data_IF_271672332342
#
_entry.id   IF_271672332342
#
_cell.length_a   1.000
_cell.length_b   1.000
_cell.length_c   1.000
_cell.angle_alpha   90.00
_cell.angle_beta   90.00
_cell.angle_gamma   90.00
#
_symmetry.space_group_name_H-M   'P 1'
#
loop_
_entity.id
_entity.type
_entity.pdbx_description
1 polymer ?
#
# COMPACT_ATOMS: atom_id res chain seq x y z
N UNK A 1 23.25 13.60 -8.16
CA UNK A 1 23.11 12.59 -9.06
C UNK A 1 21.66 12.26 -9.13
N UNK A 2 21.54 11.33 -10.38
CA UNK A 2 20.19 10.86 -10.72
C UNK A 2 20.31 8.99 -10.28
N UNK A 3 19.17 8.72 -9.67
CA UNK A 3 19.03 7.51 -9.20
C UNK A 3 18.14 6.68 -10.32
N UNK A 4 18.07 5.34 -11.28
CA UNK A 4 16.97 4.78 -11.65
C UNK A 4 16.45 3.64 -11.17
N UNK A 5 15.64 3.68 -10.50
CA UNK A 5 14.87 2.67 -10.32
C UNK A 5 13.66 1.74 -10.62
N UNK A 6 13.48 0.78 -11.28
CA UNK A 6 12.79 -0.51 -11.31
C UNK A 6 11.45 -0.42 -10.37
N UNK A 7 10.09 0.26 -10.87
CA UNK A 7 8.94 -0.63 -9.88
C UNK A 7 8.13 -1.92 -10.86
N UNK A 8 8.01 -2.39 -9.81
CA UNK A 8 7.84 -4.33 -10.12
C UNK A 8 6.18 -4.43 -9.14
N UNK A 9 5.26 -5.24 -9.42
CA UNK A 9 4.28 -5.92 -8.41
C UNK A 9 4.87 -7.38 -8.27
N UNK A 10 4.58 -7.97 -7.23
CA UNK A 10 5.47 -9.08 -6.52
C UNK A 10 4.24 -10.01 -7.35
N UNK A 11 2.94 -10.09 -7.52
CA UNK A 11 1.73 -10.55 -7.99
C UNK A 11 1.48 -10.37 -9.52
N UNK A 12 2.19 -9.62 -10.01
CA UNK A 12 1.52 -8.78 -11.32
C UNK A 12 2.60 -8.62 -12.17
N UNK A 13 3.46 -9.79 -13.18
CA UNK A 13 4.81 -9.53 -13.90
C UNK A 13 4.27 -8.58 -15.00
N UNK A 14 3.16 -8.35 -15.29
CA UNK A 14 3.28 -7.19 -16.32
C UNK A 14 2.90 -6.23 -16.00
N UNK A 15 2.86 -5.93 -14.82
CA UNK A 15 3.14 -4.09 -14.55
C UNK A 15 5.21 -4.05 -14.60
N UNK A 16 5.17 -3.09 -14.93
CA UNK A 16 6.47 -2.47 -14.74
C UNK A 16 6.91 -0.73 -14.95
N UNK A 17 7.27 0.13 -14.05
CA UNK A 17 8.11 1.16 -14.46
C UNK A 17 9.23 1.36 -13.89
N UNK A 18 10.01 2.39 -14.85
CA UNK A 18 11.00 2.80 -14.50
C UNK A 18 11.28 4.49 -14.30
N UNK A 19 11.78 4.71 -12.99
CA UNK A 19 12.09 5.85 -12.95
C UNK A 19 13.11 6.40 -12.46
N UNK A 20 13.36 7.50 -13.27
CA UNK A 20 14.72 8.72 -13.05
C UNK A 20 14.56 9.44 -11.46
N UNK A 21 15.27 9.45 -10.59
CA UNK A 21 14.80 10.13 -9.71
C UNK A 21 15.97 10.95 -8.75
N UNK A 22 16.23 12.05 -8.31
CA UNK A 22 17.38 12.81 -7.78
C UNK A 22 17.36 12.02 -6.82
N UNK A 23 18.58 12.02 -6.90
CA UNK A 23 19.59 11.10 -4.86
C UNK A 23 18.61 12.03 -4.03
N UNK A 24 19.18 13.44 -4.37
CA UNK A 24 18.88 13.98 -2.87
C UNK A 24 16.64 14.08 -2.76
N UNK A 25 16.17 13.90 -3.38
CA UNK A 25 14.37 13.71 -3.38
C UNK A 25 13.86 13.08 -1.92
N UNK A 26 13.30 13.75 -1.34
CA UNK A 26 12.73 13.01 0.02
C UNK A 26 11.94 11.69 -0.61
N UNK A 27 11.40 10.73 0.44
CA UNK A 27 10.46 10.04 0.13
C UNK A 27 9.00 10.55 0.00
N UNK A 28 9.04 11.29 0.86
CA UNK A 28 7.91 12.54 0.75
C UNK A 28 7.34 12.91 -0.73
N UNK A 29 8.40 13.26 -1.07
CA UNK A 29 8.30 14.22 -2.99
C UNK A 29 7.91 12.62 -3.84
N UNK A 30 8.85 11.49 -3.64
CA UNK A 30 8.64 10.39 -4.22
C UNK A 30 7.14 9.71 -3.79
N UNK A 31 6.58 9.63 -2.72
CA UNK A 31 5.30 9.48 -2.68
C UNK A 31 4.10 10.35 -3.60
N UNK A 32 4.48 11.78 -3.39
CA UNK A 32 4.03 12.43 -4.19
C UNK A 32 3.83 12.30 -5.42
N UNK A 33 4.68 11.52 -6.68
CA UNK A 33 5.17 11.19 -7.38
C UNK A 33 4.35 10.48 -8.13
N UNK A 34 4.77 8.90 -7.09
CA UNK A 34 3.71 8.21 -7.64
C UNK A 34 2.04 7.60 -7.30
N UNK A 35 2.20 8.79 -6.32
CA UNK A 35 0.62 8.61 -6.34
C UNK A 35 -0.11 9.12 -7.10
N UNK A 36 0.55 10.38 -8.09
CA UNK A 36 -0.02 11.17 -9.27
C UNK A 36 0.44 10.34 -10.40
N UNK A 37 0.95 9.34 -10.75
CA UNK A 37 1.79 8.50 -11.81
C UNK A 37 0.83 7.13 -11.87
N UNK A 38 0.50 6.74 -10.89
CA UNK A 38 -0.36 5.68 -10.43
C UNK A 38 -1.68 6.01 -10.40
N UNK A 39 -2.21 7.18 -10.00
CA UNK A 39 -3.40 7.48 -9.77
C UNK A 39 -4.57 7.01 -9.13
N UNK A 40 -3.56 6.92 -7.62
CA UNK A 40 -3.94 6.67 -6.17
C UNK A 40 -4.56 7.74 -5.83
N UNK A 41 -5.78 7.07 -4.76
CA UNK A 41 -6.30 8.30 -3.88
C UNK A 41 -5.42 8.64 -3.01
N UNK A 42 -5.56 10.06 -2.37
CA UNK A 42 -4.63 10.71 -1.66
C UNK A 42 -4.80 10.70 -0.19
N UNK A 43 -6.36 10.53 -0.10
CA UNK A 43 -6.70 9.77 1.16
C UNK A 43 -6.42 8.80 2.38
N UNK A 44 -5.58 7.72 1.77
CA UNK A 44 -4.68 6.50 2.26
C UNK A 44 -3.61 6.52 2.64
N UNK A 45 -3.54 6.30 4.04
CA UNK A 45 -2.53 6.45 4.29
C UNK A 45 -1.25 5.36 3.65
N UNK A 46 -0.09 5.49 3.28
CA UNK A 46 0.82 5.06 2.89
C UNK A 46 2.44 4.50 3.63
N UNK A 47 2.97 3.85 3.72
CA UNK A 47 4.34 3.71 4.31
C UNK A 47 5.11 3.47 3.28
N UNK A 48 6.57 3.64 3.23
CA UNK A 48 7.65 2.75 2.88
C UNK A 48 8.63 1.97 3.79
N UNK A 49 8.48 1.10 3.22
CA UNK A 49 9.34 -0.32 3.83
C UNK A 49 11.06 -0.35 3.23
N UNK A 50 12.35 -0.09 3.87
CA UNK A 50 13.71 0.11 3.64
C UNK A 50 13.79 -1.54 3.40
N UNK A 51 14.62 -2.30 2.43
CA UNK A 51 14.82 -3.67 2.53
C UNK A 51 16.50 -3.90 2.15
N UNK A 52 16.64 -4.73 2.64
CA UNK A 52 18.39 -5.25 2.53
C UNK A 52 18.27 -5.86 0.92
N UNK A 53 19.36 -6.31 0.48
CA UNK A 53 19.82 -7.31 -0.54
C UNK A 53 19.07 -9.13 -0.26
N UNK A 54 18.67 -9.47 1.23
CA UNK A 54 18.21 -10.22 1.41
C UNK A 54 16.94 -10.36 1.28
N UNK A 55 15.99 -9.07 1.30
CA UNK A 55 14.70 -8.91 1.15
C UNK A 55 14.14 -8.56 2.51
N UNK A 56 14.99 -8.37 3.62
CA UNK A 56 14.85 -8.69 5.01
C UNK A 56 14.16 -6.68 5.31
N UNK A 57 13.22 -6.84 5.96
CA UNK A 57 12.95 -5.12 6.06
C UNK A 57 13.71 -4.77 7.53
N UNK A 58 14.64 -3.78 7.16
CA UNK A 58 15.25 -3.16 7.65
C UNK A 58 14.69 -1.56 8.36
N UNK A 59 14.13 -0.96 7.98
CA UNK A 59 13.39 0.05 8.18
C UNK A 59 11.95 0.68 7.72
N UNK A 60 11.55 1.32 8.58
CA UNK A 60 10.27 1.74 7.81
C UNK A 60 9.99 3.59 8.20
N UNK A 61 9.37 3.88 7.10
CA UNK A 61 9.03 5.21 6.55
C UNK A 61 8.14 5.96 6.34
N UNK A 62 7.30 6.70 7.54
CA UNK A 62 5.71 6.86 7.59
C UNK A 62 5.77 8.55 7.05
N UNK A 63 3.99 9.28 6.99
CA UNK A 63 4.36 10.48 6.82
C UNK A 63 4.61 11.24 8.52
N UNK A 64 4.95 10.43 9.38
CA UNK A 64 5.08 10.71 10.95
C UNK A 64 6.34 9.55 10.53
N UNK A 65 7.03 10.42 11.97
CA UNK A 65 8.52 9.45 12.12
C UNK A 65 7.67 8.18 13.44
N UNK A 66 8.59 6.81 12.70
CA UNK A 66 8.20 5.56 12.90
C UNK A 66 9.22 5.13 14.04
N UNK A 67 10.69 6.00 14.08
CA UNK A 67 11.64 5.08 14.75
C UNK A 67 13.20 5.32 13.83
N UNK A 68 12.44 5.48 12.73
CA UNK A 68 14.04 6.07 11.81
C UNK A 68 13.28 6.61 10.87
N UNK A 69 12.89 7.36 11.34
CA UNK A 69 12.57 8.95 10.12
C UNK A 69 11.56 8.90 9.50
N UNK A 70 11.04 10.47 9.32
CA UNK A 70 9.50 10.04 8.53
C UNK A 70 10.43 11.01 7.19
N UNK A 71 9.06 10.31 5.96
CA UNK A 71 9.47 10.67 4.69
C UNK A 71 9.91 11.81 4.26
N UNK A 72 9.62 12.43 4.99
CA UNK A 72 10.30 13.89 4.38
C UNK A 72 11.17 14.02 4.87
N UNK A 73 12.35 13.50 5.33
CA UNK A 73 13.24 13.70 6.37
C UNK A 73 14.48 12.77 6.10
N UNK A 74 14.39 11.86 5.04
CA UNK A 74 14.51 10.30 4.28
C UNK A 74 15.17 10.87 3.12
N UNK A 75 15.85 11.23 2.38
CA UNK A 75 16.04 10.82 0.86
C UNK A 75 16.43 9.39 0.46
N UNK A 76 16.24 9.31 -1.09
CA UNK A 76 17.00 7.94 -1.40
C UNK A 76 18.28 7.61 -1.20
N UNK A 77 19.18 8.97 -1.30
CA UNK A 77 20.38 8.71 -1.07
C UNK A 77 20.45 7.95 0.47
N UNK A 78 19.85 8.68 1.16
CA UNK A 78 19.91 8.00 2.44
C UNK A 78 20.05 6.78 2.74
N UNK A 79 18.31 6.17 2.17
CA UNK A 79 18.01 4.68 2.46
C UNK A 79 19.28 3.65 1.67
N UNK A 80 19.58 4.15 0.31
CA UNK A 80 20.76 3.31 0.27
C UNK A 80 22.34 3.26 1.06
N UNK A 81 22.41 4.82 1.57
CA UNK A 81 23.87 4.27 2.55
C UNK A 81 23.40 3.95 3.83
N UNK A 82 22.40 3.56 3.94
CA UNK A 82 21.91 2.58 4.96
C UNK A 82 21.30 1.37 4.41
N UNK A 83 22.05 0.71 3.21
CA UNK A 83 22.16 -0.53 3.08
C UNK A 83 20.73 -1.08 2.51
N UNK A 84 19.86 0.04 2.45
CA UNK A 84 18.43 -0.38 1.67
C UNK A 84 18.73 -0.53 0.03
N UNK A 85 18.68 -1.58 -0.30
CA UNK A 85 18.99 -1.56 -1.90
C UNK A 85 17.41 -1.61 -2.95
N UNK A 86 16.63 -2.27 -2.14
CA UNK A 86 14.92 -1.74 -2.51
C UNK A 86 14.16 -0.97 -1.37
N UNK A 87 13.18 -0.37 -1.91
CA UNK A 87 11.78 0.34 -1.28
C UNK A 87 10.55 -0.75 -1.47
N UNK A 88 10.21 -1.34 -0.55
CA UNK A 88 8.44 -1.49 -0.89
C UNK A 88 7.50 -0.20 -0.30
N UNK A 89 7.09 0.47 -1.79
CA UNK A 89 5.98 1.32 -1.58
C UNK A 89 5.00 0.69 -1.09
N UNK A 90 3.95 0.79 0.17
CA UNK A 90 2.88 0.50 0.59
C UNK A 90 1.67 1.22 0.28
N UNK A 91 0.80 0.87 -0.43
CA UNK A 91 0.13 2.31 -0.49
C UNK A 91 -1.47 1.33 -0.30
N UNK A 92 -1.79 0.77 0.27
CA UNK A 92 -2.73 -0.26 1.18
C UNK A 92 -2.20 -1.04 2.36
N UNK A 93 -2.58 -0.32 3.41
CA UNK A 93 -1.78 -1.03 4.30
C UNK A 93 -2.83 -2.16 5.28
N UNK A 94 -4.15 -2.00 4.68
CA UNK A 94 -5.05 -3.25 5.34
C UNK A 94 -4.33 -4.25 4.85
N UNK A 95 -4.57 -4.69 3.48
CA UNK A 95 -3.97 -5.63 2.34
C UNK A 95 -2.90 -5.44 2.36
N UNK A 96 -2.19 -5.05 3.29
CA UNK A 96 -0.27 -5.36 2.51
C UNK A 96 0.15 -4.86 0.80
N UNK A 97 -0.84 -4.13 -0.10
CA UNK A 97 -0.65 -4.19 -1.42
C UNK A 97 0.61 -3.37 -1.16
N UNK A 98 1.56 -3.20 -2.11
CA UNK A 98 2.67 -2.98 -2.26
C UNK A 98 3.38 -2.80 -3.93
N UNK A 99 3.98 -2.14 -4.49
CA UNK A 99 5.19 -2.27 -5.34
C UNK A 99 6.63 -2.21 -4.58
N UNK A 100 7.74 -2.85 -5.28
CA UNK A 100 8.77 -2.99 -4.99
C UNK A 100 9.56 -1.94 -5.86
N UNK A 101 10.26 -0.52 -5.41
CA UNK A 101 11.40 -0.20 -6.15
C UNK A 101 12.29 -0.41 -5.89
N UNK A 102 13.37 -0.89 -7.08
CA UNK A 102 14.89 -1.29 -7.29
C UNK A 102 15.73 -1.09 -7.41
N UNK A 103 16.71 -0.39 -7.08
CA UNK A 103 17.41 0.51 -7.38
C UNK A 103 18.39 -0.31 -8.42
N UNK A 104 18.52 0.48 -10.09
CA UNK A 104 18.81 -0.10 -10.92
C UNK A 104 20.61 0.41 -11.43
N UNK A 105 20.96 1.86 -11.33
CA UNK A 105 22.14 2.29 -11.43
C UNK A 105 21.51 4.01 -10.94
N UNK A 106 23.09 4.78 -11.26
CA UNK A 106 22.99 5.84 -10.88
C UNK A 106 24.02 6.51 -12.30
N UNK A 107 22.65 7.78 -12.58
CA UNK A 107 22.56 7.90 -14.03
C UNK A 107 22.96 9.64 -13.86
N UNK A 108 23.92 10.47 -15.23
CA UNK A 108 23.98 11.84 -14.92
C UNK A 108 22.67 13.09 -14.94
N UNK A 109 22.67 13.88 -13.97
CA UNK A 109 21.88 14.85 -13.86
C UNK A 109 21.88 15.17 -15.23
N UNK A 110 20.55 15.26 -15.80
CA UNK A 110 20.23 16.07 -17.06
C UNK A 110 19.99 17.68 -16.42
N UNK A 111 19.93 18.97 -16.85
CA UNK A 111 19.59 20.69 -15.77
C UNK A 111 18.20 20.48 -17.12
N UNK A 112 18.20 20.30 -18.21
CA UNK A 112 16.70 20.48 -19.05
C UNK A 112 15.31 19.79 -19.00
N UNK A 113 16.21 18.51 -18.05
CA UNK A 113 14.50 17.31 -17.73
C UNK A 113 14.33 17.66 -16.58
N UNK A 114 12.81 17.33 -16.00
CA UNK A 114 12.11 17.11 -14.63
C UNK A 114 12.44 16.02 -14.23
N UNK A 115 12.42 15.84 -13.08
CA UNK A 115 12.38 14.59 -12.28
C UNK A 115 11.58 14.84 -10.80
N UNK A 116 11.18 14.26 -10.40
CA UNK A 116 11.01 13.06 -10.92
C UNK A 116 10.53 12.21 -12.35
N UNK A 117 11.07 11.47 -13.31
CA UNK A 117 10.36 11.12 -14.45
C UNK A 117 10.46 9.50 -14.53
N UNK A 118 9.06 9.28 -15.10
CA UNK A 118 8.65 7.68 -16.05
C UNK A 118 9.60 7.73 -17.33
N UNK A 119 10.19 6.49 -17.23
CA UNK A 119 10.94 6.53 -18.34
C UNK A 119 10.20 5.18 -19.41
N UNK A 120 10.03 4.08 -18.79
CA UNK A 120 9.32 3.16 -19.10
C UNK A 120 7.98 2.78 -18.51
N UNK A 121 7.16 2.58 -19.40
CA UNK A 121 5.81 2.12 -18.95
C UNK A 121 4.72 0.46 -19.29
N UNK A 122 5.13 -0.07 -18.51
CA UNK A 122 4.40 -1.36 -19.14
C UNK A 122 3.26 -1.55 -18.02
N UNK A 123 1.77 -2.57 -19.13
CA UNK A 123 1.06 -2.88 -17.82
C UNK A 123 0.02 -1.83 -17.36
N UNK A 124 -0.96 -2.24 -17.04
CA UNK A 124 -1.97 -1.30 -16.71
C UNK A 124 -1.73 -1.07 -14.79
N UNK A 125 -2.10 -0.19 -14.21
CA UNK A 125 -1.70 0.50 -12.96
C UNK A 125 -2.42 -0.43 -11.97
N UNK A 126 -1.57 -0.66 -10.63
CA UNK A 126 -2.60 -1.47 -10.06
C UNK A 126 -3.65 -0.79 -9.74
N UNK A 127 -4.53 -1.26 -8.86
CA UNK A 127 -5.89 -0.89 -8.37
C UNK A 127 -5.34 -0.74 -6.85
N UNK A 128 -6.17 0.15 -6.54
CA UNK A 128 -5.66 0.50 -5.03
C UNK A 128 -6.21 -0.29 -3.59
N UNK A 129 -7.41 -0.80 -4.28
CA UNK A 129 -8.58 -1.10 -3.42
C UNK A 129 -9.18 -2.71 -3.77
N UNK A 130 -8.56 -3.53 -4.82
CA UNK A 130 -8.56 -4.63 -5.63
C UNK A 130 -9.39 -5.62 -4.55
N UNK A 131 -9.51 -5.75 -3.34
CA UNK A 131 -10.01 -6.88 -2.38
C UNK A 131 -11.36 -6.20 -1.12
N UNK A 132 -11.51 -4.99 -2.08
CA UNK A 132 -12.78 -4.59 -1.18
C UNK A 132 -14.02 -5.14 -1.95
N UNK A 133 -14.05 -5.95 -3.13
CA UNK A 133 -15.58 -6.89 -3.67
C UNK A 133 -15.66 -8.25 -3.03
N UNK A 134 -14.25 -8.98 -2.70
CA UNK A 134 -14.53 -10.22 -2.04
C UNK A 134 -14.94 -10.65 -0.40
N UNK A 135 -14.98 -9.43 0.35
CA UNK A 135 -15.91 -9.73 1.66
C UNK A 135 -17.27 -9.66 2.08
N UNK A 136 -17.95 -8.99 0.91
CA UNK A 136 -19.18 -8.63 1.45
C UNK A 136 -19.93 -10.05 1.04
N UNK A 137 -19.61 -10.76 -0.05
CA UNK A 137 -20.54 -11.48 -0.17
C UNK A 137 -20.41 -12.81 1.07
N UNK A 138 -19.76 -12.69 2.06
CA UNK A 138 -19.48 -13.51 3.21
C UNK A 138 -20.57 -13.70 4.53
N UNK A 139 -21.07 -12.42 4.15
CA UNK A 139 -21.95 -11.99 5.30
C UNK A 139 -23.63 -12.37 4.52
N UNK A 140 -23.74 -12.62 3.69
CA UNK A 140 -25.06 -12.84 3.17
C UNK A 140 -25.65 -14.26 3.19
N UNK A 141 -25.21 -15.12 3.37
CA UNK A 141 -25.15 -16.81 3.53
C UNK A 141 -25.66 -17.21 5.15
N UNK A 142 -26.31 -16.83 6.26
CA UNK A 142 -27.17 -16.98 7.46
C UNK A 142 -28.86 -17.22 6.62
N UNK A 143 -29.53 -18.50 6.38
CA UNK A 143 -30.85 -18.62 6.08
C UNK A 143 -31.19 -18.05 7.41
N UNK A 144 -31.97 -17.30 7.85
CA UNK A 144 -32.96 -17.42 9.03
C UNK A 144 -34.04 -18.64 8.79
N UNK A 145 -33.71 -19.42 9.12
CA UNK A 145 -34.82 -20.16 9.53
C UNK A 145 -35.29 -20.20 10.33
N UNK A 146 -36.82 -20.33 10.08
CA UNK A 146 -38.24 -21.00 10.69
C UNK A 146 -38.04 -21.46 12.28
N UNK A 147 -37.93 -21.05 13.15
CA UNK A 147 -38.99 -21.44 14.81
C UNK A 147 -39.90 -21.02 14.60
N UNK A 148 -40.85 -21.59 14.05
CA UNK A 148 -42.45 -21.15 14.34
C UNK A 148 -42.70 -22.68 15.25
N UNK A 149 -42.52 -21.99 16.83
CA UNK A 149 -43.20 -22.54 17.24
C UNK A 149 -44.42 -22.05 18.34
N UNK A 150 -45.80 -23.11 17.67
CA UNK A 150 -46.86 -23.18 18.35
C UNK A 150 -47.05 -23.18 19.32
N UNK A 151 -47.84 -21.67 19.59
CA UNK A 151 -48.61 -21.84 21.24
C UNK A 151 -49.82 -22.50 20.72
N UNK A 152 -49.95 -23.73 21.65
CA UNK A 152 -51.42 -24.01 22.12
C UNK A 152 -51.33 -23.89 23.39
N UNK A 153 -52.75 -23.93 23.71
CA UNK A 153 -53.40 -23.17 24.67
C UNK A 153 -53.55 -24.43 26.18
N UNK A 154 -53.55 -24.14 27.10
CA UNK A 154 -54.04 -25.00 28.37
C UNK A 154 -53.87 -23.76 29.28
N UNK A 155 -55.31 -23.27 29.04
CA UNK A 155 -56.30 -23.09 30.25
C UNK A 155 -56.40 -23.74 31.74
N UNK A 156 -55.58 -22.91 33.10
CA UNK A 156 -56.94 -23.04 33.96
C UNK A 156 -56.54 -23.65 35.47
N UNK A 157 -57.31 -22.47 36.17
CA UNK A 157 -57.68 -22.76 37.55
C UNK A 157 -56.82 -22.03 38.96
N UNK A 158 -57.82 -20.56 38.87
CA UNK A 158 -58.25 -19.73 40.14
C UNK A 158 -57.64 -19.84 41.59
N UNK A 159 -58.07 -19.10 42.50
CA UNK A 159 -58.59 -18.40 43.29
C UNK A 159 -57.45 -17.73 44.54
N UNK A 160 -57.20 -17.00 44.99
CA UNK A 160 -58.60 -16.14 46.03
C UNK A 160 -57.85 -14.35 46.25
N UNK A 161 -59.03 -13.77 45.80
CA UNK A 161 -58.96 -12.31 46.85
C UNK A 161 -58.02 -12.61 48.21
N UNK A 162 -58.02 -10.83 48.26
CA UNK A 162 -57.57 -10.13 49.59
C UNK A 162 -57.12 -8.70 48.98
#
# INVERSE_FOLDING_TARGET
MVYRYRATLPKYKSFLREYDIKSETSLYKLHDFLQNDLGFSPDQMVLFRGLDEDGVVMHQYGLFDLGDGSMDNVSLEKTLQRGEVSLQYVYNLQQNLHIVLTFVSEEEYLPKESYPRLLVEKGPNPDQFSAVYEDFASFSDEPSGDDEEFFDDEEGGDSDEY
#
